data_IF_404644720793
#
_entry.id   IF_404644720793
#
_cell.length_a   1.000
_cell.length_b   1.000
_cell.length_c   1.000
_cell.angle_alpha   90.00
_cell.angle_beta   90.00
_cell.angle_gamma   90.00
#
_symmetry.space_group_name_H-M   'P 1'
#
loop_
_entity.id
_entity.type
_entity.pdbx_description
1 polymer ?
#
# COMPACT_ATOMS: atom_id res chain seq x y z
N UNK A 1 37.26 16.95 -25.13
CA UNK A 1 37.74 15.79 -23.88
C UNK A 1 36.97 16.37 -22.48
N UNK A 2 35.51 16.45 -22.60
CA UNK A 2 35.16 17.03 -21.71
C UNK A 2 34.09 15.79 -21.00
N UNK A 3 33.35 15.13 -21.80
CA UNK A 3 32.69 14.00 -21.10
C UNK A 3 32.77 12.64 -20.63
N UNK A 4 34.25 12.37 -21.00
CA UNK A 4 34.53 11.04 -19.93
C UNK A 4 34.61 11.14 -18.66
N UNK A 5 35.13 12.82 -18.47
CA UNK A 5 35.91 12.66 -16.75
C UNK A 5 34.48 13.10 -16.10
N UNK A 6 33.20 13.75 -16.83
CA UNK A 6 32.51 13.80 -15.22
C UNK A 6 31.22 12.16 -15.28
N UNK A 7 31.72 11.07 -16.56
CA UNK A 7 31.07 9.57 -16.04
C UNK A 7 31.47 9.07 -14.41
N UNK A 8 33.06 9.59 -14.71
CA UNK A 8 33.97 8.52 -13.52
C UNK A 8 33.12 9.48 -11.93
N UNK A 9 33.35 10.57 -12.03
CA UNK A 9 33.20 11.47 -10.88
C UNK A 9 31.20 11.07 -10.01
N UNK A 10 30.65 10.95 -11.16
CA UNK A 10 29.22 10.40 -10.56
C UNK A 10 29.03 9.13 -9.97
N UNK A 11 30.33 8.10 -10.94
CA UNK A 11 29.89 6.99 -10.48
C UNK A 11 30.39 6.43 -8.71
N UNK A 12 31.52 7.24 -8.55
CA UNK A 12 32.31 7.13 -7.20
C UNK A 12 31.27 8.24 -5.80
N UNK A 13 30.44 8.90 -6.55
CA UNK A 13 29.69 9.41 -5.42
C UNK A 13 28.27 8.96 -5.03
N UNK A 14 27.74 8.01 -5.80
CA UNK A 14 26.53 7.47 -5.81
C UNK A 14 26.81 6.72 -4.88
N UNK A 15 28.04 5.93 -5.25
CA UNK A 15 28.38 4.56 -4.75
C UNK A 15 28.55 5.25 -2.77
N UNK A 16 29.00 6.04 -2.76
CA UNK A 16 29.38 6.67 -1.25
C UNK A 16 28.29 7.30 -0.79
N UNK A 17 27.42 7.84 -1.47
CA UNK A 17 26.27 7.89 -0.94
C UNK A 17 24.79 6.60 -0.67
N UNK A 18 25.03 5.64 -1.01
CA UNK A 18 24.61 4.60 -1.01
C UNK A 18 25.16 3.66 -0.16
N UNK A 19 26.61 3.53 0.25
CA UNK A 19 27.47 2.86 1.39
C UNK A 19 28.07 3.18 1.91
N UNK A 20 28.11 5.16 2.89
CA UNK A 20 28.19 5.84 3.81
C UNK A 20 27.03 5.94 4.97
N UNK A 21 27.17 5.14 5.48
CA UNK A 21 26.61 5.30 6.43
C UNK A 21 26.77 6.48 7.52
N UNK A 22 26.38 7.96 7.14
CA UNK A 22 26.67 8.85 8.08
C UNK A 22 25.24 8.61 8.29
N UNK A 23 25.24 8.51 9.97
CA UNK A 23 24.69 8.81 10.98
C UNK A 23 24.45 10.35 11.32
N UNK A 24 23.42 10.78 10.67
CA UNK A 24 22.64 12.02 11.06
C UNK A 24 21.85 11.67 11.89
N UNK A 25 22.82 12.95 13.12
CA UNK A 25 22.08 13.19 14.76
C UNK A 25 20.79 13.39 14.45
N UNK A 26 19.75 12.41 14.87
CA UNK A 26 18.26 12.48 14.65
C UNK A 26 17.49 14.31 15.38
N UNK A 27 18.22 14.67 15.78
CA UNK A 27 17.80 15.89 16.35
C UNK A 27 17.03 17.12 15.43
N UNK A 28 15.76 17.26 15.66
CA UNK A 28 14.84 18.25 15.94
C UNK A 28 14.99 18.80 14.84
N UNK A 29 14.98 18.47 13.39
CA UNK A 29 14.33 19.01 12.14
C UNK A 29 13.20 18.74 12.01
N UNK A 30 13.41 17.02 11.72
CA UNK A 30 11.70 16.35 11.53
C UNK A 30 10.89 16.63 12.46
N UNK A 31 11.18 16.31 13.63
CA UNK A 31 10.33 15.74 14.51
C UNK A 31 10.86 14.53 15.33
N UNK A 32 9.97 13.75 16.17
CA UNK A 32 10.58 12.43 16.38
C UNK A 32 9.79 11.29 15.27
N UNK A 33 11.07 11.26 14.88
CA UNK A 33 10.22 9.90 13.51
C UNK A 33 10.88 8.38 13.95
N UNK A 34 9.48 7.43 13.42
CA UNK A 34 9.84 6.19 14.24
C UNK A 34 11.10 5.53 13.39
N UNK A 35 11.64 4.79 14.11
CA UNK A 35 13.08 3.89 14.10
C UNK A 35 12.65 3.14 13.11
N UNK A 36 11.81 2.58 13.07
CA UNK A 36 11.25 1.35 11.94
C UNK A 36 9.95 1.31 11.08
N UNK A 37 9.53 1.82 10.35
CA UNK A 37 8.47 1.48 9.46
C UNK A 37 8.21 0.29 8.70
N UNK A 38 7.09 -0.20 8.99
CA UNK A 38 6.38 -1.42 8.59
C UNK A 38 5.95 -1.14 7.06
N UNK A 39 6.76 -1.57 6.19
CA UNK A 39 6.22 -1.78 4.68
C UNK A 39 5.02 -3.02 4.41
N UNK A 40 3.48 -2.14 3.67
CA UNK A 40 2.65 -3.35 3.28
C UNK A 40 2.71 -3.13 1.93
N UNK A 41 3.29 -4.40 0.47
CA UNK A 41 3.04 -4.53 -0.75
C UNK A 41 1.89 -4.28 -0.74
N UNK A 42 1.11 -3.72 -1.58
CA UNK A 42 -0.29 -4.06 -2.73
C UNK A 42 -0.26 -3.91 -4.56
N UNK A 43 1.28 -4.15 -4.31
CA UNK A 43 1.56 -4.12 -6.23
C UNK A 43 0.46 -5.26 -6.66
N UNK A 44 0.53 -7.10 -5.69
CA UNK A 44 0.15 -7.97 -6.37
C UNK A 44 -1.75 -8.00 -6.49
N UNK A 45 -1.73 -6.97 -5.10
CA UNK A 45 -3.79 -7.16 -5.02
C UNK A 45 -3.96 -5.77 -6.07
N UNK A 46 -3.59 -4.57 -5.37
CA UNK A 46 -4.51 -3.29 -5.82
C UNK A 46 -4.00 -2.58 -6.96
N UNK A 47 -2.60 -2.82 -7.08
CA UNK A 47 -1.83 -2.55 -8.13
C UNK A 47 -1.47 -3.16 -9.40
N UNK A 48 -1.62 -4.37 -9.89
CA UNK A 48 -2.36 -5.57 -10.73
C UNK A 48 -4.19 -5.44 -11.05
N UNK A 49 -4.28 -5.29 -10.04
CA UNK A 49 -6.12 -4.74 -10.01
C UNK A 49 -6.44 -4.00 -10.94
N UNK A 50 -5.81 -2.92 -11.32
CA UNK A 50 -6.36 -2.06 -11.93
C UNK A 50 -5.27 -1.87 -13.60
N UNK A 51 -4.53 -2.90 -13.88
CA UNK A 51 -4.00 -3.07 -15.04
C UNK A 51 -4.58 -3.26 -16.05
N UNK A 52 -4.62 -3.64 -17.29
CA UNK A 52 -5.40 -3.81 -18.29
C UNK A 52 -4.85 -4.87 -19.15
N UNK A 53 -4.13 -5.08 -18.55
CA UNK A 53 -3.01 -6.59 -19.39
C UNK A 53 -3.14 -7.55 -18.38
N UNK A 54 -3.74 -8.90 -18.47
CA UNK A 54 -3.90 -9.98 -17.90
C UNK A 54 -3.10 -10.73 -17.42
N UNK A 55 -2.37 -10.55 -16.27
CA UNK A 55 -1.03 -10.93 -15.98
C UNK A 55 -1.33 -12.38 -15.79
N UNK A 56 -0.13 -13.27 -16.54
CA UNK A 56 -0.86 -14.95 -16.17
C UNK A 56 -0.25 -14.99 -14.79
N UNK A 57 -0.92 -16.36 -14.05
CA UNK A 57 -0.96 -16.47 -12.53
C UNK A 57 1.05 -17.07 -12.03
N UNK A 58 1.44 -17.68 -12.98
CA UNK A 58 2.70 -18.01 -12.78
C UNK A 58 3.49 -16.71 -12.43
N UNK A 59 3.59 -15.61 -13.39
CA UNK A 59 4.31 -14.21 -13.18
C UNK A 59 3.18 -13.84 -12.28
N UNK A 60 2.48 -13.93 -11.12
CA UNK A 60 1.80 -13.12 -9.97
C UNK A 60 2.54 -13.66 -8.85
N UNK A 61 2.82 -15.13 -8.97
CA UNK A 61 3.56 -15.68 -8.15
C UNK A 61 4.53 -15.63 -8.10
N UNK A 62 5.70 -15.25 -8.87
CA UNK A 62 7.13 -15.19 -9.30
C UNK A 62 7.16 -13.65 -8.72
N UNK A 63 6.50 -12.51 -8.96
CA UNK A 63 6.16 -11.44 -8.33
C UNK A 63 6.32 -11.42 -6.85
N UNK A 64 5.40 -12.06 -6.49
CA UNK A 64 5.36 -11.98 -4.44
C UNK A 64 6.14 -12.99 -4.06
N UNK A 65 6.92 -13.91 -4.85
CA UNK A 65 8.19 -14.70 -3.94
C UNK A 65 9.42 -13.86 -4.10
N UNK A 66 9.43 -13.24 -5.44
CA UNK A 66 10.60 -11.58 -5.36
C UNK A 66 10.37 -10.58 -4.49
N UNK A 67 9.43 -10.08 -3.77
CA UNK A 67 8.89 -9.43 -3.20
C UNK A 67 8.92 -10.11 -1.79
N UNK A 68 8.79 -11.07 -1.81
CA UNK A 68 9.00 -11.61 -0.25
C UNK A 68 11.08 -12.37 -0.07
N UNK A 69 11.26 -12.40 -1.04
CA UNK A 69 12.78 -12.61 -1.18
C UNK A 69 13.65 -11.30 -0.70
N UNK A 70 12.77 -9.97 -0.88
CA UNK A 70 13.28 -8.64 -0.93
C UNK A 70 13.22 -8.24 0.68
N UNK A 71 12.85 -9.01 1.05
CA UNK A 71 12.53 -8.72 2.66
C UNK A 71 11.09 -8.10 3.24
N UNK A 72 10.03 -7.85 2.15
CA UNK A 72 9.03 -7.14 2.59
C UNK A 72 8.51 -7.91 3.72
N UNK A 73 7.60 -7.59 4.61
CA UNK A 73 7.05 -8.37 5.89
C UNK A 73 5.95 -8.26 5.74
N UNK A 74 4.79 -7.78 4.73
CA UNK A 74 3.80 -8.14 4.48
C UNK A 74 3.41 -7.59 2.31
N UNK A 75 2.73 -8.73 2.21
CA UNK A 75 2.27 -8.41 0.86
C UNK A 75 1.00 -9.12 0.51
N UNK A 76 0.31 -8.10 0.29
CA UNK A 76 -1.19 -8.01 -0.08
C UNK A 76 -1.24 -8.98 -1.50
N UNK A 77 -1.67 -10.24 -1.67
CA UNK A 77 -1.60 -11.08 -2.34
C UNK A 77 -2.62 -11.33 -3.48
N UNK A 78 -3.44 -11.26 -2.79
CA UNK A 78 -4.40 -11.10 -4.19
C UNK A 78 -5.80 -10.55 -3.57
N UNK A 79 -6.83 -10.97 -4.42
CA UNK A 79 -8.14 -10.36 -3.83
C UNK A 79 -9.26 -11.44 -4.02
N UNK A 80 -10.14 -12.16 -3.31
CA UNK A 80 -11.17 -13.03 -3.39
C UNK A 80 -12.76 -12.51 -3.63
N UNK A 81 -12.61 -10.94 -4.26
CA UNK A 81 -13.79 -10.54 -5.11
C UNK A 81 -14.06 -11.47 -6.26
N UNK A 82 -15.28 -11.36 -7.11
CA UNK A 82 -15.99 -12.46 -7.70
C UNK A 82 -14.89 -11.80 -9.26
N UNK A 83 -14.71 -12.84 -9.90
CA UNK A 83 -13.59 -12.60 -11.35
C UNK A 83 -14.90 -11.79 -12.14
N UNK A 84 -16.31 -12.23 -12.01
CA UNK A 84 -17.14 -11.25 -12.55
C UNK A 84 -16.42 -9.81 -12.77
N UNK A 85 -16.36 -9.34 -11.55
CA UNK A 85 -16.06 -7.74 -11.61
C UNK A 85 -14.56 -7.20 -12.10
N UNK A 86 -13.86 -8.05 -11.50
CA UNK A 86 -12.27 -8.39 -11.33
C UNK A 86 -11.80 -9.47 -12.03
N UNK A 87 -11.57 -8.96 -13.22
CA UNK A 87 -10.99 -10.74 -14.15
C UNK A 87 -9.58 -10.75 -14.25
N UNK A 88 -8.38 -9.33 -13.32
CA UNK A 88 -6.86 -9.55 -12.87
C UNK A 88 -7.63 -10.94 -12.03
N UNK A 89 -8.05 -10.81 -10.63
CA UNK A 89 -7.83 -11.73 -9.93
C UNK A 89 -8.80 -13.03 -9.52
N UNK A 90 -9.26 -13.32 -10.95
CA UNK A 90 -9.77 -14.97 -11.77
C UNK A 90 -9.07 -15.81 -10.94
N UNK A 91 -8.15 -15.91 -10.87
CA UNK A 91 -6.87 -17.14 -10.43
C UNK A 91 -6.35 -17.27 -8.58
N UNK A 92 -7.15 -16.32 -8.16
CA UNK A 92 -7.00 -15.83 -6.50
C UNK A 92 -6.43 -17.71 -5.78
N UNK A 93 -7.64 -18.75 -5.85
CA UNK A 93 -7.20 -19.95 -5.17
C UNK A 93 -5.81 -20.22 -5.79
N UNK A 94 -5.33 -20.11 -6.75
CA UNK A 94 -3.68 -20.98 -7.61
C UNK A 94 -3.29 -19.87 -7.09
N UNK A 95 -3.38 -18.77 -7.30
CA UNK A 95 -2.08 -17.57 -6.59
C UNK A 95 -2.04 -18.15 -5.43
N UNK A 96 -2.87 -18.31 -4.54
CA UNK A 96 -2.78 -18.38 -2.86
C UNK A 96 -1.97 -19.87 -2.59
N UNK A 97 -1.84 -21.52 -3.36
CA UNK A 97 -1.54 -22.11 -3.09
C UNK A 97 0.05 -22.66 -3.69
N UNK A 98 0.14 -21.49 -4.57
CA UNK A 98 1.31 -21.54 -5.81
C UNK A 98 2.54 -20.95 -5.38
N UNK A 99 2.30 -19.72 -3.97
CA UNK A 99 3.21 -18.59 -3.60
C UNK A 99 3.90 -19.64 -2.27
N UNK A 100 5.12 -19.09 -2.44
CA UNK A 100 5.96 -19.73 -1.52
C UNK A 100 5.59 -18.98 -0.01
N UNK A 101 5.29 -19.63 1.25
CA UNK A 101 5.25 -19.02 2.06
C UNK A 101 5.93 -19.21 3.43
N UNK A 102 6.48 -17.96 2.89
CA UNK A 102 7.75 -17.52 4.08
C UNK A 102 7.66 -17.33 5.65
N UNK A 103 8.30 -17.90 6.85
CA UNK A 103 7.56 -18.11 8.11
C UNK A 103 7.35 -16.37 8.18
N UNK A 104 8.42 -15.45 7.91
CA UNK A 104 8.23 -13.86 8.33
C UNK A 104 7.66 -13.58 7.61
N UNK A 105 6.79 -13.33 6.75
CA UNK A 105 6.12 -12.75 5.74
C UNK A 105 4.50 -13.14 5.59
N UNK A 106 3.91 -11.94 5.93
CA UNK A 106 2.35 -12.36 5.92
C UNK A 106 1.68 -11.95 4.50
N UNK A 107 0.71 -12.72 4.42
CA UNK A 107 0.04 -12.83 2.58
C UNK A 107 -1.45 -12.41 3.11
N UNK A 108 -1.98 -11.15 3.55
CA UNK A 108 -3.20 -11.29 3.70
C UNK A 108 -3.84 -10.79 1.98
N UNK A 109 -5.14 -11.32 1.94
CA UNK A 109 -5.90 -11.16 0.49
C UNK A 109 -7.22 -10.21 1.29
N UNK A 110 -7.45 -9.99 0.20
CA UNK A 110 -8.57 -8.78 0.60
C UNK A 110 -9.88 -9.79 0.24
N UNK A 111 -11.09 -9.52 0.85
CA UNK A 111 -12.41 -10.10 0.94
C UNK A 111 -13.22 -9.48 1.76
N UNK A 112 -14.19 -9.30 0.39
CA UNK A 112 -15.09 -8.74 0.17
C UNK A 112 -16.78 -8.89 0.61
N UNK A 113 -16.86 -9.66 1.59
CA UNK A 113 -17.89 -10.61 1.96
C UNK A 113 -17.84 -11.97 2.40
N UNK A 114 -18.80 -12.40 3.54
CA UNK A 114 -18.46 -13.99 4.01
C UNK A 114 -18.15 -14.81 2.96
N UNK A 115 -18.94 -14.70 1.73
CA UNK A 115 -18.37 -16.07 0.60
C UNK A 115 -17.11 -15.41 0.42
N UNK A 116 -16.80 -14.57 -0.07
CA UNK A 116 -14.63 -14.30 -0.35
C UNK A 116 -13.96 -14.80 0.70
N UNK A 117 -14.60 -14.33 2.50
CA UNK A 117 -13.45 -14.91 3.51
C UNK A 117 -13.40 -16.01 3.14
N UNK A 118 -14.72 -17.09 3.34
CA UNK A 118 -14.84 -18.60 2.85
C UNK A 118 -13.56 -19.12 1.67
N UNK A 119 -14.12 -18.69 0.85
CA UNK A 119 -12.89 -19.09 -0.04
C UNK A 119 -11.46 -18.47 0.06
N UNK A 120 -11.15 -17.91 0.64
CA UNK A 120 -9.97 -17.27 0.64
C UNK A 120 -9.68 -18.47 2.30
N UNK A 121 -10.11 -18.65 3.15
CA UNK A 121 -9.94 -19.59 4.37
C UNK A 121 -9.79 -21.20 3.24
N UNK A 122 -10.31 -21.51 2.25
CA UNK A 122 -10.49 -23.08 1.69
C UNK A 122 -9.10 -22.67 0.57
N UNK A 123 -8.78 -22.02 0.84
CA UNK A 123 -7.23 -21.41 -0.31
C UNK A 123 -6.12 -21.43 0.86
N UNK A 124 -6.27 -21.32 1.96
CA UNK A 124 -4.89 -21.45 2.59
C UNK A 124 -4.87 -19.80 3.48
N UNK A 125 -5.70 -18.94 3.20
CA UNK A 125 -5.20 -18.06 3.51
C UNK A 125 -5.21 -17.33 5.16
N UNK A 126 -4.29 -16.78 5.89
CA UNK A 126 -3.73 -16.52 7.23
C UNK A 126 -4.32 -15.26 7.70
N UNK A 127 -4.61 -14.39 7.07
CA UNK A 127 -4.97 -12.91 7.07
C UNK A 127 -5.89 -12.54 6.40
N UNK A 128 -6.69 -11.90 6.61
CA UNK A 128 -7.71 -10.97 5.35
C UNK A 128 -7.79 -9.73 4.99
N UNK A 129 -8.21 -9.15 4.54
CA UNK A 129 -8.60 -7.29 4.72
C UNK A 129 -9.96 -7.05 3.91
N UNK A 130 -10.33 -6.22 4.84
CA UNK A 130 -12.02 -5.64 4.58
C UNK A 130 -11.53 -4.62 4.06
N UNK A 131 -12.33 -3.65 3.27
CA UNK A 131 -12.55 -2.09 2.85
C UNK A 131 -13.86 -1.77 3.04
N UNK A 132 -13.80 -0.02 3.70
CA UNK A 132 -14.81 0.81 3.67
C UNK A 132 -14.33 2.18 3.24
N UNK A 133 -15.30 2.89 3.09
CA UNK A 133 -14.94 4.38 2.47
C UNK A 133 -15.54 5.23 3.20
N UNK A 134 -14.82 6.54 3.53
CA UNK A 134 -15.19 8.01 4.36
C UNK A 134 -16.42 8.19 3.79
N UNK A 135 -17.00 8.03 2.56
CA UNK A 135 -17.51 8.82 1.34
C UNK A 135 -19.27 8.07 1.12
N UNK A 136 -19.82 8.29 0.86
CA UNK A 136 -21.17 7.75 1.08
C UNK A 136 -21.18 7.53 -0.76
N UNK A 137 -21.25 8.57 -1.21
CA UNK A 137 -21.31 8.16 -2.86
C UNK A 137 -19.99 7.33 -3.18
N UNK A 138 -19.31 7.23 -2.49
CA UNK A 138 -18.20 6.26 -3.31
C UNK A 138 -18.71 5.52 -2.55
N UNK A 139 -18.77 4.72 -1.12
CA UNK A 139 -19.57 3.28 -0.86
C UNK A 139 -20.62 2.81 -1.83
N UNK A 140 -21.55 3.73 -2.26
CA UNK A 140 -22.96 2.95 -2.61
C UNK A 140 -22.33 2.43 -4.47
N UNK A 141 -21.34 3.53 -5.18
CA UNK A 141 -20.58 3.42 -5.94
C UNK A 141 -19.97 2.41 -6.85
N UNK A 142 -19.31 1.74 -5.65
CA UNK A 142 -17.76 0.97 -5.38
C UNK A 142 -18.03 -0.20 -5.11
N UNK A 143 -19.13 -0.31 -3.84
CA UNK A 143 -20.12 -1.78 -3.34
C UNK A 143 -21.19 -1.90 -3.07
N UNK A 144 -21.83 -0.82 -3.74
CA UNK A 144 -23.55 -0.69 -4.09
C UNK A 144 -24.44 -0.72 -2.50
N UNK A 145 -23.62 0.01 -1.63
CA UNK A 145 -24.30 0.30 -0.33
C UNK A 145 -24.22 1.47 0.49
N UNK A 146 -24.46 1.67 1.21
CA UNK A 146 -24.58 2.68 2.27
C UNK A 146 -23.13 2.67 3.19
N UNK A 147 -21.96 3.48 4.15
CA UNK A 147 -21.13 3.58 5.07
C UNK A 147 -21.58 2.35 5.87
N UNK A 148 -23.11 2.61 6.85
CA UNK A 148 -23.19 2.03 7.33
C UNK A 148 -23.65 0.51 7.15
N UNK A 149 -24.76 0.10 5.77
CA UNK A 149 -24.88 -1.14 5.81
C UNK A 149 -23.29 -2.09 5.28
N UNK A 150 -21.93 -1.42 5.06
CA UNK A 150 -21.09 -1.72 4.44
C UNK A 150 -20.78 -2.39 5.74
N UNK A 151 -20.54 -1.50 7.03
CA UNK A 151 -20.09 -1.84 8.14
C UNK A 151 -20.80 -3.50 9.02
N UNK A 152 -22.49 -2.91 8.28
CA UNK A 152 -23.03 -4.16 8.64
C UNK A 152 -22.62 -5.94 8.40
N UNK A 153 -22.52 -5.73 6.88
CA UNK A 153 -21.96 -6.78 5.81
C UNK A 153 -20.80 -7.36 6.63
N UNK A 154 -19.71 -6.23 6.63
CA UNK A 154 -18.32 -6.67 7.42
C UNK A 154 -18.52 -7.43 8.53
N UNK A 155 -19.62 -6.83 9.45
CA UNK A 155 -19.05 -8.08 10.73
C UNK A 155 -19.55 -9.33 10.49
N UNK A 156 -20.58 -9.84 9.95
CA UNK A 156 -20.63 -11.39 9.39
C UNK A 156 -18.76 -12.32 9.23
N UNK A 157 -18.22 -11.37 7.97
CA UNK A 157 -16.57 -11.47 8.02
C UNK A 157 -15.79 -11.48 9.61
N UNK A 158 -16.26 -10.25 10.03
CA UNK A 158 -15.34 -10.06 11.67
C UNK A 158 -15.54 -11.18 12.28
N UNK A 159 -17.03 -12.04 12.31
CA UNK A 159 -17.56 -12.72 13.35
C UNK A 159 -16.80 -14.42 12.83
N UNK A 160 -16.77 -14.33 11.59
CA UNK A 160 -16.58 -15.85 10.87
C UNK A 160 -14.56 -15.80 11.37
N UNK A 161 -14.06 -14.45 11.18
CA UNK A 161 -12.79 -14.21 11.26
C UNK A 161 -12.10 -14.73 12.43
N UNK A 162 -12.79 -14.25 13.52
CA UNK A 162 -12.87 -14.22 14.93
C UNK A 162 -13.33 -15.71 15.54
N UNK A 163 -13.99 -16.40 14.87
CA UNK A 163 -14.48 -18.09 15.09
C UNK A 163 -13.28 -18.79 14.74
N UNK A 164 -12.53 -18.25 13.30
CA UNK A 164 -11.48 -19.10 12.91
C UNK A 164 -9.81 -18.52 13.45
N UNK A 165 -9.72 -17.92 14.50
CA UNK A 165 -8.79 -16.95 14.25
C UNK A 165 -7.53 -16.29 13.96
N UNK A 166 -8.06 -15.52 12.33
CA UNK A 166 -7.92 -14.96 11.54
C UNK A 166 -7.43 -13.31 11.92
N UNK A 167 -6.58 -13.14 11.63
CA UNK A 167 -6.33 -11.38 11.92
C UNK A 167 -6.85 -10.58 10.75
N UNK A 168 -8.06 -9.56 10.91
CA UNK A 168 -8.20 -8.75 9.82
C UNK A 168 -8.12 -7.38 9.26
N UNK A 169 -7.38 -6.99 8.82
CA UNK A 169 -6.90 -5.62 8.48
C UNK A 169 -8.31 -4.60 8.04
N UNK A 170 -8.65 -3.31 8.26
CA UNK A 170 -9.57 -3.10 7.68
C UNK A 170 -8.38 -1.49 6.65
N UNK A 171 -9.57 -0.59 5.57
CA UNK A 171 -9.04 0.47 4.53
C UNK A 171 -10.19 1.12 4.62
N UNK A 172 -10.20 2.49 5.04
CA UNK A 172 -10.91 3.40 5.43
C UNK A 172 -10.38 4.27 3.44
N UNK A 173 -10.81 4.00 2.19
CA UNK A 173 -11.36 4.74 1.20
C UNK A 173 -11.76 6.39 1.35
N UNK A 174 -11.38 6.93 0.74
CA UNK A 174 -11.55 8.39 0.38
C UNK A 174 -11.37 9.59 1.81
N UNK A 175 -9.96 8.90 2.51
CA UNK A 175 -9.83 9.99 3.66
C UNK A 175 -9.48 11.53 3.80
N UNK A 176 -9.54 11.63 2.24
CA UNK A 176 -8.82 13.61 2.14
C UNK A 176 -10.19 14.07 1.22
N UNK A 177 -10.08 13.21 -0.13
CA UNK A 177 -11.29 13.38 -1.18
C UNK A 177 -11.64 12.22 -1.64
N UNK A 178 -13.17 12.40 -2.51
CA UNK A 178 -14.15 11.51 -3.24
C UNK A 178 -13.99 12.14 -4.64
N UNK A 179 -13.66 10.96 -5.13
CA UNK A 179 -14.49 11.58 -7.20
C UNK A 179 -15.36 11.85 -7.31
N UNK A 180 -16.52 12.09 -6.25
CA UNK A 180 -18.21 11.75 -6.67
C UNK A 180 -18.79 12.99 -6.06
N UNK A 181 -18.19 12.88 -4.20
CA UNK A 181 -19.08 14.27 -3.53
C UNK A 181 -17.93 15.18 -3.44
N UNK A 182 -16.67 15.39 -3.86
CA UNK A 182 -15.73 16.13 -3.38
C UNK A 182 -14.88 16.12 -1.72
N UNK A 183 -14.99 16.73 -1.43
CA UNK A 183 -14.24 16.92 0.35
C UNK A 183 -14.74 15.84 1.12
N UNK A 184 -14.35 15.19 1.72
CA UNK A 184 -14.36 14.57 3.08
C UNK A 184 -13.62 14.88 4.22
N UNK A 185 -14.98 15.42 5.38
CA UNK A 185 -14.36 15.60 6.20
C UNK A 185 -13.49 15.06 7.36
N UNK A 186 -12.59 15.04 8.15
CA UNK A 186 -11.30 14.29 8.92
C UNK A 186 -12.69 13.97 9.84
N UNK A 187 -13.75 14.86 10.59
CA UNK A 187 -14.81 13.77 11.57
C UNK A 187 -14.40 12.38 10.96
N UNK A 188 -15.77 12.54 9.77
CA UNK A 188 -16.02 11.37 9.14
C UNK A 188 -15.66 10.41 8.76
N UNK A 189 -14.31 10.19 8.87
CA UNK A 189 -12.84 9.53 8.58
C UNK A 189 -12.55 8.80 9.83
N UNK A 190 -12.66 10.10 11.09
CA UNK A 190 -12.30 9.27 11.95
C UNK A 190 -13.30 8.48 12.87
N UNK A 191 -14.53 9.11 12.26
CA UNK A 191 -15.70 7.79 12.28
C UNK A 191 -15.77 6.69 12.15
N UNK A 192 -15.25 6.24 10.64
CA UNK A 192 -15.42 5.41 10.02
C UNK A 192 -14.29 4.43 10.63
N UNK A 193 -12.97 5.09 10.55
CA UNK A 193 -12.05 4.72 11.20
C UNK A 193 -11.80 3.67 12.70
N UNK A 194 -12.87 4.69 13.46
CA UNK A 194 -13.04 3.87 14.59
C UNK A 194 -13.83 3.03 14.47
N UNK A 195 -15.61 2.72 13.95
CA UNK A 195 -15.41 1.74 13.78
C UNK A 195 -15.21 0.62 12.84
N UNK A 196 -14.12 0.90 11.82
CA UNK A 196 -13.46 -0.47 11.45
C UNK A 196 -12.53 -1.04 12.71
N UNK A 197 -11.76 -0.23 13.70
CA UNK A 197 -11.56 -0.90 14.47
C UNK A 197 -12.10 -1.16 15.58
N UNK A 198 -13.00 -0.87 15.90
CA UNK A 198 -13.93 -1.68 17.19
C UNK A 198 -15.03 -2.93 16.75
N UNK A 199 -14.92 -3.11 15.59
CA UNK A 199 -15.06 -4.40 14.81
C UNK A 199 -14.14 -5.05 15.10
N UNK A 200 -13.12 -4.70 15.73
CA UNK A 200 -12.12 -5.76 15.58
C UNK A 200 -10.81 -6.36 14.39
N UNK A 201 -10.68 -5.25 13.87
CA UNK A 201 -9.70 -4.59 12.68
C UNK A 201 -8.25 -4.04 13.56
N UNK A 202 -7.46 -5.31 13.34
CA UNK A 202 -6.26 -4.84 13.98
C UNK A 202 -5.00 -3.71 13.60
N UNK A 203 -5.68 -3.73 12.12
CA UNK A 203 -4.97 -2.30 11.72
C UNK A 203 -6.02 -1.53 10.85
N UNK A 204 -6.10 0.25 10.66
CA UNK A 204 -6.74 0.64 9.97
C UNK A 204 -6.07 1.32 9.16
N UNK A 205 -5.58 0.88 7.58
CA UNK A 205 -5.05 1.79 6.91
C UNK A 205 -6.06 2.80 6.03
N UNK A 206 -5.61 4.11 6.03
CA UNK A 206 -6.40 5.41 5.59
C UNK A 206 -5.71 6.13 4.26
N UNK A 207 -6.55 5.59 3.29
CA UNK A 207 -6.32 5.93 1.94
C UNK A 207 -6.52 7.31 1.54
N UNK A 208 -5.96 8.56 0.99
CA UNK A 208 -6.10 9.23 -0.31
C UNK A 208 -6.13 8.21 -1.40
N UNK A 209 -7.95 7.92 -1.89
CA UNK A 209 -7.40 6.95 -3.17
C UNK A 209 -7.78 7.73 -4.16
N UNK A 210 -7.72 9.17 -4.59
CA UNK A 210 -7.73 9.78 -5.22
C UNK A 210 -6.22 10.49 -5.82
N UNK A 211 -5.48 10.61 -4.81
CA UNK A 211 -4.19 11.21 -4.72
C UNK A 211 -4.26 12.71 -4.42
N UNK A 212 -5.13 13.16 -3.94
CA UNK A 212 -5.09 14.89 -3.52
C UNK A 212 -4.68 15.87 -2.51
N UNK A 213 -4.34 14.40 -1.93
CA UNK A 213 -4.06 14.66 -0.09
C UNK A 213 -2.67 15.67 -0.61
N UNK A 214 -2.58 16.39 0.21
CA UNK A 214 -1.51 17.29 0.26
C UNK A 214 -1.16 17.46 1.98
N UNK A 215 -0.03 17.48 2.73
CA UNK A 215 0.49 17.45 4.03
C UNK A 215 -0.31 18.36 5.04
N UNK A 216 -0.54 18.89 4.68
CA UNK A 216 -1.89 20.17 5.48
C UNK A 216 -3.15 19.13 5.42
N UNK A 217 -3.54 18.43 4.52
CA UNK A 217 -5.12 17.76 4.61
C UNK A 217 -4.82 16.90 5.34
N UNK A 218 -3.76 16.06 4.74
CA UNK A 218 -2.77 14.66 6.06
C UNK A 218 -3.14 14.49 7.02
N UNK A 219 -1.99 16.41 7.57
CA UNK A 219 -2.02 16.50 8.82
C UNK A 219 -3.93 16.90 9.53
N UNK A 220 -4.98 17.70 9.03
CA UNK A 220 -5.92 17.43 9.56
C UNK A 220 -6.54 16.55 9.60
N UNK A 221 -6.66 15.27 9.09
CA UNK A 221 -7.23 14.20 9.10
C UNK A 221 -7.15 13.47 10.23
N UNK A 222 -5.40 13.42 10.24
CA UNK A 222 -5.27 12.54 11.49
C UNK A 222 -4.91 12.92 12.81
N UNK A 223 -5.14 14.59 12.83
CA UNK A 223 -5.67 14.57 13.89
C UNK A 223 -6.88 14.68 14.36
N UNK A 224 -7.71 14.86 13.50
CA UNK A 224 -9.18 14.09 13.78
C UNK A 224 -9.45 12.30 14.54
N UNK A 225 -8.48 11.61 13.48
CA UNK A 225 -8.96 10.15 13.83
C UNK A 225 -7.70 9.92 14.83
N UNK A 226 -6.54 10.52 15.15
CA UNK A 226 -5.55 10.39 16.51
C UNK A 226 -6.36 10.49 17.67
N UNK A 227 -7.86 11.53 17.58
CA UNK A 227 -8.22 11.95 18.64
C UNK A 227 -8.92 10.67 19.32
N UNK A 228 -9.24 10.06 18.35
CA UNK A 228 -10.13 8.62 18.39
C UNK A 228 -9.30 6.83 18.48
N UNK A 229 -8.64 6.74 17.96
CA UNK A 229 -7.41 6.06 17.56
C UNK A 229 -5.85 5.82 17.69
N UNK A 230 -5.15 5.50 18.76
CA UNK A 230 -4.04 5.40 18.82
C UNK A 230 -3.16 5.35 17.28
N UNK A 231 -1.76 5.92 16.96
CA UNK A 231 -1.10 5.95 15.98
C UNK A 231 -0.49 4.33 15.53
N UNK A 232 -0.14 3.28 16.77
CA UNK A 232 -0.04 2.45 16.56
C UNK A 232 -1.07 1.45 15.80
N UNK A 233 -2.25 1.59 15.90
CA UNK A 233 -3.05 0.59 14.68
C UNK A 233 -3.64 1.20 13.40
N UNK A 234 -2.95 2.03 12.93
CA UNK A 234 -2.90 3.14 11.70
C UNK A 234 -1.88 2.76 11.23
N UNK A 235 -2.52 2.97 9.76
CA UNK A 235 -1.58 2.91 8.21
C UNK A 235 -1.91 3.94 7.21
N UNK A 236 -1.23 4.15 6.73
CA UNK A 236 -1.16 5.20 5.34
C UNK A 236 -1.33 4.76 3.98
N UNK A 237 -1.96 5.27 3.21
CA UNK A 237 -1.76 4.14 2.16
C UNK A 237 -2.07 5.90 0.98
N UNK A 238 -0.90 6.29 0.03
CA UNK A 238 -1.01 7.31 -0.70
C UNK A 238 -1.00 6.97 -1.75
N UNK A 239 -1.61 7.65 -2.77
CA UNK A 239 -2.00 7.80 -4.06
C UNK A 239 -0.84 8.63 -4.28
N UNK A 240 -0.33 8.57 -6.16
CA UNK A 240 0.47 9.78 -6.14
C UNK A 240 0.50 10.56 -6.98
N UNK A 241 -0.81 10.38 -7.43
CA UNK A 241 -1.63 11.52 -8.54
C UNK A 241 -1.16 12.62 -8.63
N UNK A 242 -1.27 13.89 -7.75
CA UNK A 242 -0.52 14.93 -8.03
C UNK A 242 1.16 15.15 -7.45
N UNK A 243 1.64 13.86 -7.04
CA UNK A 243 3.56 14.17 -6.72
C UNK A 243 3.43 14.50 -5.04
N UNK A 244 2.41 14.18 -4.36
CA UNK A 244 2.47 14.72 -3.11
C UNK A 244 2.38 13.35 -2.15
N UNK A 245 2.81 12.11 -2.55
CA UNK A 245 2.26 10.85 -1.62
C UNK A 245 3.81 10.94 -0.67
N UNK A 246 5.26 11.09 -0.94
CA UNK A 246 6.10 11.15 -0.24
C UNK A 246 5.77 11.92 1.17
N UNK A 247 5.82 12.89 0.76
CA UNK A 247 5.55 14.70 1.28
C UNK A 247 3.97 13.94 2.52
N UNK A 248 3.06 13.52 2.32
CA UNK A 248 1.93 12.56 2.70
C UNK A 248 2.56 11.68 3.64
N UNK A 249 3.09 10.69 3.42
CA UNK A 249 3.74 9.77 4.02
C UNK A 249 4.68 10.25 5.04
N UNK A 250 5.89 11.78 5.06
CA UNK A 250 5.99 11.68 5.85
C UNK A 250 5.87 12.70 7.02
N UNK A 251 4.65 13.05 6.55
CA UNK A 251 3.79 14.03 7.64
C UNK A 251 3.33 13.08 8.79
N UNK A 252 2.94 11.75 7.82
CA UNK A 252 2.11 10.48 8.85
C UNK A 252 3.39 9.79 10.27
N UNK A 253 4.49 9.76 9.12
CA UNK A 253 5.32 9.59 10.19
C UNK A 253 5.94 10.27 11.63
N UNK A 254 5.60 11.66 11.02
CA UNK A 254 6.15 13.17 11.99
C UNK A 254 5.01 12.77 13.23
N UNK A 255 3.42 12.18 12.56
CA UNK A 255 2.47 12.51 13.70
C UNK A 255 2.48 10.68 14.39
N UNK A 256 3.58 10.02 14.12
CA UNK A 256 3.57 8.34 15.08
C UNK A 256 3.27 7.32 14.59
N UNK A 257 2.51 7.22 13.10
CA UNK A 257 2.09 6.14 12.05
C UNK A 257 2.97 5.79 11.71
N UNK A 258 3.67 4.31 11.72
CA UNK A 258 4.81 3.59 11.24
C UNK A 258 4.46 2.37 10.60
N UNK A 259 3.11 2.37 9.76
CA UNK A 259 3.09 1.55 8.75
C UNK A 259 2.31 2.43 7.31
N UNK A 260 3.35 1.43 6.38
CA UNK A 260 2.86 2.47 5.01
C UNK A 260 2.40 1.05 4.06
N UNK A 261 1.74 1.67 3.34
CA UNK A 261 1.28 0.46 2.09
C UNK A 261 1.62 1.65 1.17
N UNK A 262 2.15 0.82 -0.27
CA UNK A 262 3.28 0.82 -1.38
C UNK A 262 3.09 -0.16 -2.25
N UNK A 263 3.29 0.14 -3.96
CA UNK A 263 3.38 -0.40 -4.48
C UNK A 263 4.15 -0.79 -5.72
N UNK A 264 5.14 -1.42 -5.66
CA UNK A 264 5.82 -1.72 -6.56
C UNK A 264 6.02 -1.33 -7.54
N UNK A 265 7.18 -0.50 -8.35
CA UNK A 265 6.81 -0.15 -9.84
C UNK A 265 5.89 1.24 -9.65
N UNK A 266 5.18 1.32 -8.83
CA UNK A 266 3.74 2.00 -8.45
C UNK A 266 2.75 2.04 -9.56
N UNK A 267 2.74 0.45 -9.13
CA UNK A 267 1.46 -0.35 -10.17
C UNK A 267 0.25 -0.05 -9.78
N UNK A 268 -1.07 -0.18 -10.11
CA UNK A 268 -2.08 0.93 -10.06
C UNK A 268 -1.80 2.02 -10.57
N UNK A 269 -3.03 2.27 -11.84
CA UNK A 269 -3.40 3.68 -11.89
C UNK A 269 -4.43 4.20 -11.44
N UNK A 270 -4.27 5.67 -11.16
CA UNK A 270 -5.73 6.30 -10.43
C UNK A 270 -6.93 6.21 -11.48
N UNK A 271 -8.21 5.06 -11.57
CA UNK A 271 -9.24 4.96 -12.29
C UNK A 271 -10.50 6.23 -12.39
N UNK A 272 -9.40 7.47 -11.75
CA UNK A 272 -10.57 8.75 -11.65
C UNK A 272 -9.71 9.92 -12.09
N UNK A 273 -8.20 9.61 -12.31
CA UNK A 273 -7.46 10.86 -13.04
C UNK A 273 -6.48 9.98 -14.45
N UNK A 274 -7.24 9.50 -15.35
CA UNK A 274 -6.72 9.42 -16.50
C UNK A 274 -5.44 8.39 -16.47
N UNK A 275 -4.49 8.90 -16.87
CA UNK A 275 -2.64 8.46 -17.33
C UNK A 275 -2.01 9.10 -16.25
N UNK A 276 -2.28 9.98 -14.86
CA UNK A 276 -1.82 9.87 -13.92
C UNK A 276 -1.61 8.55 -12.86
N UNK A 277 -0.19 8.39 -12.51
CA UNK A 277 0.17 7.25 -11.03
C UNK A 277 -0.94 7.49 -10.05
N UNK A 278 -1.17 6.26 -10.04
CA UNK A 278 -1.88 5.87 -8.64
C UNK A 278 -1.15 5.55 -7.35
N UNK A 279 -0.81 4.40 -7.23
CA UNK A 279 -0.03 4.07 -5.76
C UNK A 279 1.19 4.67 -5.70
N UNK A 280 2.02 5.11 -4.35
CA UNK A 280 3.47 5.57 -4.64
C UNK A 280 4.04 4.41 -4.61
N UNK A 281 4.87 4.37 -5.47
CA UNK A 281 5.92 3.03 -5.28
C UNK A 281 6.91 2.77 -4.44
N UNK A 282 6.69 1.69 -4.02
CA UNK A 282 7.60 1.26 -2.66
C UNK A 282 9.26 1.29 -2.59
N UNK A 283 9.48 1.30 -4.26
CA UNK A 283 11.10 1.97 -4.37
C UNK A 283 11.24 3.74 -3.69
N UNK A 284 10.18 4.33 -4.26
CA UNK A 284 10.39 5.71 -3.92
C UNK A 284 10.47 5.65 -2.29
N UNK A 285 9.12 5.10 -2.07
CA UNK A 285 9.24 5.14 -0.11
C UNK A 285 10.53 4.58 0.52
N UNK A 286 10.98 3.61 0.35
CA UNK A 286 12.13 2.76 0.69
C UNK A 286 13.35 3.85 0.61
N UNK A 287 13.41 4.33 -0.42
CA UNK A 287 14.94 5.62 -0.65
C UNK A 287 14.56 6.55 0.41
N UNK A 288 13.28 7.56 0.10
CA UNK A 288 12.91 8.15 1.44
C UNK A 288 13.55 7.82 2.44
N UNK A 289 12.61 6.61 2.91
CA UNK A 289 13.04 5.86 4.65
C UNK A 289 14.41 5.74 4.59
N UNK A 290 14.99 5.01 3.97
CA UNK A 290 16.46 4.70 3.94
C UNK A 290 17.30 6.10 4.19
N UNK A 291 17.16 7.07 3.52
CA UNK A 291 17.65 8.55 3.34
C UNK A 291 17.77 9.23 4.84
N UNK A 292 15.98 8.63 5.89
CA UNK A 292 16.16 9.27 6.82
C UNK A 292 16.64 8.69 7.86
N UNK A 293 17.40 7.42 7.68
CA UNK A 293 18.14 6.61 8.57
C UNK A 293 17.04 5.58 9.38
N UNK A 294 15.98 4.97 8.71
CA UNK A 294 14.80 4.41 9.31
C UNK A 294 14.71 3.22 8.59
N UNK A 295 14.61 2.48 9.78
CA UNK A 295 14.67 0.49 9.13
C UNK A 295 13.52 0.35 8.58
N UNK A 296 13.66 -0.86 7.53
CA UNK A 296 12.74 -1.08 6.93
C UNK A 296 13.10 -2.31 7.00
N UNK A 297 14.02 -3.70 7.02
CA UNK A 297 14.16 -4.50 6.88
C UNK A 297 14.04 -5.11 5.57
N UNK A 298 13.75 -4.00 4.67
CA UNK A 298 13.65 -4.19 2.83
C UNK A 298 15.09 -3.87 2.39
N UNK A 299 15.28 -4.96 1.03
CA UNK A 299 16.38 -4.64 0.09
C UNK A 299 15.63 -4.22 -1.29
N UNK A 300 16.32 -2.67 -1.36
CA UNK A 300 16.07 -1.59 -2.30
C UNK A 300 16.18 -2.31 -3.57
N UNK A 301 17.11 -2.73 -3.81
CA UNK A 301 17.88 -3.54 -5.56
C UNK A 301 16.62 -4.61 -5.01
N UNK A 302 16.54 -5.40 -5.07
CA UNK A 302 15.59 -6.32 -4.99
C UNK A 302 14.13 -5.88 -5.17
N UNK A 303 13.64 -5.03 -4.49
CA UNK A 303 12.40 -4.09 -5.17
C UNK A 303 12.44 -3.91 -6.43
N UNK A 304 13.37 -2.87 -6.88
CA UNK A 304 13.62 -2.18 -7.92
C UNK A 304 13.85 -3.76 -9.38
N UNK A 305 14.39 -5.00 -8.94
CA UNK A 305 14.10 -5.91 -9.85
C UNK A 305 13.07 -6.00 -9.63
N UNK A 306 12.48 -6.54 -8.69
CA UNK A 306 11.05 -7.18 -8.91
C UNK A 306 10.32 -6.20 -9.90
N UNK A 307 10.01 -4.64 -9.45
CA UNK A 307 9.58 -3.40 -10.44
C UNK A 307 9.63 -3.61 -12.04
N UNK A 308 11.12 -4.20 -12.09
CA UNK A 308 11.60 -4.51 -13.32
C UNK A 308 11.12 -5.23 -14.42
N UNK A 309 10.86 -6.45 -13.61
CA UNK A 309 10.13 -7.74 -13.96
C UNK A 309 8.56 -7.65 -14.47
N UNK A 310 7.94 -7.30 -13.30
CA UNK A 310 6.68 -7.12 -13.55
C UNK A 310 6.41 -5.84 -15.04
N UNK A 311 6.93 -4.78 -14.46
CA UNK A 311 6.81 -3.74 -15.94
C UNK A 311 7.59 -4.45 -17.43
N UNK A 312 8.31 -5.44 -17.25
CA UNK A 312 8.49 -5.79 -18.33
C UNK A 312 7.51 -6.93 -19.24
N UNK A 313 6.58 -7.62 -18.01
CA UNK A 313 5.57 -8.69 -18.58
C UNK A 313 4.20 -7.49 -19.26
N UNK A 314 4.43 -6.38 -18.64
CA UNK A 314 3.25 -5.26 -18.35
C UNK A 314 3.52 -4.31 -19.59
N UNK A 315 4.83 -4.52 -20.30
CA UNK A 315 4.98 -3.93 -21.50
C UNK A 315 4.82 -2.32 -21.05
N UNK A 316 5.13 -2.23 -19.87
CA UNK A 316 5.48 -0.56 -19.94
C UNK A 316 6.41 -0.24 -18.89
N UNK A 317 6.79 1.17 -18.68
CA UNK A 317 7.62 1.77 -18.21
C UNK A 317 8.14 1.22 -16.78
N UNK A 318 9.23 1.61 -15.69
CA UNK A 318 8.41 1.48 -14.12
C UNK A 318 8.19 2.89 -13.50
N UNK A 319 7.01 2.88 -12.72
CA UNK A 319 6.55 3.88 -12.32
C UNK A 319 7.78 4.86 -11.65
N UNK A 320 8.01 3.77 -10.91
CA UNK A 320 9.45 4.58 -9.92
C UNK A 320 10.12 5.18 -10.60
N UNK A 321 10.38 6.71 -9.24
CA UNK A 321 12.12 7.78 -9.88
C UNK A 321 12.75 7.10 -9.67
N UNK A 322 12.85 6.39 -8.57
CA UNK A 322 14.18 5.94 -7.92
C UNK A 322 14.76 4.44 -8.84
N UNK A 323 13.76 3.70 -9.38
CA UNK A 323 14.24 2.76 -10.76
C UNK A 323 14.48 3.14 -11.25
N UNK A 324 13.94 4.45 -11.79
CA UNK A 324 14.28 4.98 -13.25
C UNK A 324 15.56 5.46 -13.54
N UNK A 325 16.20 6.31 -12.22
CA UNK A 325 16.88 7.26 -12.16
C UNK A 325 18.62 6.00 -11.81
N UNK A 326 18.32 4.81 -11.58
CA UNK A 326 19.04 4.25 -11.52
C UNK A 326 19.86 3.16 -12.40
N UNK A 327 18.50 2.45 -12.54
CA UNK A 327 18.59 2.18 -14.69
C UNK A 327 19.28 2.44 -15.53
N UNK A 328 19.83 3.94 -15.55
CA UNK A 328 20.69 5.35 -16.32
C UNK A 328 21.98 5.30 -15.50
N UNK A 329 22.18 4.55 -14.80
CA UNK A 329 23.70 4.56 -13.67
C UNK A 329 24.35 3.18 -14.01
#
# INVERSE_FOLDING_TARGET
MGYARLKGLLRRDVATVLGGGRSYSHGTAFGALPRRVKLVEVGPRDGLQNEKVIVPTDVKVDLINRLADAGLPVIEATSFVSPKWIPQMADQVEVMRSIKKLPNVSYPVLTPNLQGFKAAMNAGAKEVAIFGAASESFSRKNINCSIAESIERFQEVMDAARVAGIPVRGYVSCVVGCPYQGNVSPAKVAEVAKRMHDMGCYEVSLGDTIGVGTPGSIRAMLVAVLHELPAGVLAMHCHNTYGQALANILTALQMGVSVVDSSVAGLGGCPYAGAASGNVATEDVLYMLHGLGIDTGVDLQKVIEAGNFICRVLGRPNGSSVATATSKL
#
